data_IF_033135434876
#
_entry.id   IF_033135434876
#
_cell.length_a   1.000
_cell.length_b   1.000
_cell.length_c   1.000
_cell.angle_alpha   90.00
_cell.angle_beta   90.00
_cell.angle_gamma   90.00
#
_symmetry.space_group_name_H-M   'P 1'
#
loop_
_entity.id
_entity.type
_entity.pdbx_description
1 polymer ?
#
# COMPACT_ATOMS: atom_id res chain seq x y z
N UNK A 1 -0.43 -10.72 -16.55
CA UNK A 1 -1.53 -10.47 -16.01
C UNK A 1 -0.90 -9.53 -14.35
N UNK A 2 -1.21 -8.63 -14.43
CA UNK A 2 -1.41 -8.33 -13.16
C UNK A 2 -1.99 -8.26 -12.18
N UNK A 3 -1.24 -9.55 -11.02
CA UNK A 3 -2.46 -9.61 -10.31
C UNK A 3 -2.64 -8.36 -9.49
N UNK A 4 -3.76 -7.52 -9.20
CA UNK A 4 -4.02 -6.86 -8.18
C UNK A 4 -4.25 -7.15 -6.94
N UNK A 5 -3.82 -7.49 -5.52
CA UNK A 5 -3.91 -7.80 -4.01
C UNK A 5 -5.18 -6.75 -3.78
N UNK A 6 -6.30 -6.48 -3.56
CA UNK A 6 -6.64 -5.66 -2.37
C UNK A 6 -6.74 -5.99 -1.10
N UNK A 7 -6.35 -5.06 0.05
CA UNK A 7 -6.72 -5.17 1.13
C UNK A 7 -7.09 -4.62 2.03
N UNK A 8 -7.73 -4.40 2.83
CA UNK A 8 -8.04 -3.35 3.64
C UNK A 8 -7.60 -3.07 4.98
N UNK A 9 -7.27 -2.13 5.54
CA UNK A 9 -6.36 -2.18 6.71
C UNK A 9 -6.81 -0.66 7.36
N UNK A 10 -7.52 -0.81 9.09
CA UNK A 10 -8.08 0.65 9.46
C UNK A 10 -8.84 1.50 8.85
N UNK A 11 -9.52 0.70 7.74
CA UNK A 11 -10.45 1.58 7.08
C UNK A 11 -9.84 2.31 5.09
N UNK A 12 -8.64 2.39 5.78
CA UNK A 12 -7.73 2.33 4.53
C UNK A 12 -7.60 1.05 3.28
N UNK A 13 -7.65 0.80 1.87
CA UNK A 13 -7.62 0.25 0.65
C UNK A 13 -6.31 0.35 0.45
N UNK A 14 -5.32 -0.81 0.25
CA UNK A 14 -4.65 -1.36 -0.37
C UNK A 14 -4.34 -1.84 -1.50
N UNK A 15 -4.03 -1.75 -2.54
CA UNK A 15 -3.98 -2.24 -4.08
C UNK A 15 -2.35 -2.40 -4.03
N UNK A 16 -2.33 -3.95 -3.80
CA UNK A 16 -0.45 -3.89 -4.61
C UNK A 16 -0.29 -4.24 -5.79
N UNK A 17 0.31 -4.24 -6.64
CA UNK A 17 0.54 -3.99 -7.91
C UNK A 17 1.80 -5.17 -8.10
N UNK A 18 1.83 -5.97 -8.45
CA UNK A 18 3.06 -7.00 -9.08
C UNK A 18 3.32 -6.26 -10.80
N UNK A 19 4.85 -5.88 -10.52
CA UNK A 19 5.79 -5.75 -11.35
C UNK A 19 6.06 -6.21 -12.85
N UNK A 20 5.99 -7.45 -12.40
CA UNK A 20 5.81 -8.32 -13.26
C UNK A 20 7.56 -8.48 -14.21
N UNK A 21 8.30 -7.83 -13.98
CA UNK A 21 9.65 -7.84 -14.95
C UNK A 21 10.88 -8.28 -14.13
N UNK A 22 11.60 -9.17 -13.87
CA UNK A 22 13.04 -9.86 -13.38
C UNK A 22 13.53 -8.70 -12.07
N UNK A 23 12.84 -9.60 -10.81
CA UNK A 23 13.13 -9.65 -9.73
C UNK A 23 11.81 -8.24 -9.13
N UNK A 24 10.67 -8.62 -9.26
CA UNK A 24 9.58 -7.21 -9.31
C UNK A 24 9.17 -7.43 -7.80
N UNK A 25 9.43 -6.03 -7.42
CA UNK A 25 9.34 -5.18 -6.00
C UNK A 25 7.74 -4.79 -6.27
N UNK A 26 6.87 -5.40 -5.54
CA UNK A 26 5.60 -4.73 -5.56
C UNK A 26 5.39 -3.58 -5.34
N UNK A 27 4.85 -2.64 -6.22
CA UNK A 27 4.10 -1.31 -5.58
C UNK A 27 2.76 -1.44 -4.61
N UNK A 28 2.48 -0.58 -4.06
CA UNK A 28 1.17 -0.19 -3.10
C UNK A 28 0.78 1.42 -3.46
N UNK A 29 -0.57 1.38 -4.11
CA UNK A 29 -1.51 1.91 -3.68
C UNK A 29 -2.39 2.28 -2.48
N UNK A 30 -2.57 3.21 -1.61
CA UNK A 30 -3.01 3.40 -0.34
C UNK A 30 -4.38 4.69 0.02
N UNK A 31 -5.30 4.27 -0.36
CA UNK A 31 -6.30 4.92 0.01
C UNK A 31 -7.22 5.32 1.18
N UNK A 32 -7.77 6.25 1.29
CA UNK A 32 -8.37 6.54 2.59
C UNK A 32 -9.59 6.17 2.04
N UNK A 33 -10.77 6.03 3.57
CA UNK A 33 -12.25 5.54 3.93
C UNK A 33 -13.09 6.27 2.46
N UNK A 34 -12.56 7.42 1.90
CA UNK A 34 -13.44 7.91 0.70
C UNK A 34 -12.79 6.97 -0.76
N UNK A 35 -11.92 6.28 -0.26
CA UNK A 35 -11.72 6.32 -1.88
C UNK A 35 -10.26 7.10 -2.47
N UNK A 36 -9.99 7.98 -1.80
CA UNK A 36 -8.96 9.06 -2.33
C UNK A 36 -7.30 8.22 -2.35
N UNK A 37 -6.83 8.06 -3.16
CA UNK A 37 -5.19 8.15 -2.51
C UNK A 37 -4.68 9.16 -2.05
N UNK A 38 -3.92 8.48 -0.76
CA UNK A 38 -3.22 9.23 -0.11
C UNK A 38 -1.42 8.93 0.16
N UNK A 39 -1.42 7.85 -0.40
CA UNK A 39 0.09 7.58 -0.67
C UNK A 39 0.50 6.45 -2.01
N UNK A 40 1.22 6.41 -2.83
CA UNK A 40 2.00 6.10 -3.72
C UNK A 40 2.95 4.96 -3.10
N UNK A 41 3.17 3.79 -3.16
CA UNK A 41 4.82 3.35 -2.97
C UNK A 41 5.28 2.45 -4.41
N UNK A 42 5.95 3.08 -5.09
CA UNK A 42 6.58 2.44 -6.43
C UNK A 42 7.24 1.33 -6.38
N UNK A 43 8.22 1.27 -4.69
CA UNK A 43 8.14 0.11 -4.24
C UNK A 43 8.01 -0.64 -2.81
N UNK A 44 7.01 -1.26 -2.46
CA UNK A 44 7.04 -1.53 -1.08
C UNK A 44 7.50 -2.82 -0.89
N UNK A 45 7.72 -3.78 -1.71
CA UNK A 45 8.37 -4.79 -1.14
C UNK A 45 8.56 -5.74 -2.08
N UNK A 46 9.36 -6.73 -2.13
CA UNK A 46 9.97 -8.02 -3.09
C UNK A 46 9.40 -9.33 -2.34
N UNK A 47 7.98 -8.96 -1.88
CA UNK A 47 6.97 -9.69 -1.61
C UNK A 47 5.43 -9.41 -1.49
N UNK A 48 4.61 -9.95 -1.89
CA UNK A 48 3.27 -9.68 -1.70
C UNK A 48 3.19 -9.19 0.21
N UNK A 49 3.51 -9.99 0.82
CA UNK A 49 3.32 -10.06 2.22
C UNK A 49 3.94 -8.54 2.88
N UNK A 50 5.47 -8.41 2.82
CA UNK A 50 6.65 -7.33 2.99
C UNK A 50 5.45 -6.10 2.15
N UNK A 51 5.31 -5.89 1.39
CA UNK A 51 4.58 -4.60 0.75
C UNK A 51 3.46 -4.14 1.30
N UNK A 52 2.57 -5.20 2.21
CA UNK A 52 1.60 -5.41 2.61
C UNK A 52 1.98 -4.77 4.25
N UNK A 53 3.18 -5.52 4.83
CA UNK A 53 3.39 -4.48 5.95
C UNK A 53 4.02 -3.23 6.03
N UNK A 54 4.65 -2.97 4.94
CA UNK A 54 4.96 -1.58 4.30
C UNK A 54 3.92 -0.86 4.44
N UNK A 55 2.93 -1.39 4.10
CA UNK A 55 1.76 -0.29 3.51
C UNK A 55 1.04 -0.07 4.77
N UNK A 56 0.99 -1.22 5.56
CA UNK A 56 0.21 -1.15 7.13
C UNK A 56 0.95 0.00 7.88
N UNK A 57 2.44 -0.37 7.62
CA UNK A 57 3.50 0.72 8.71
C UNK A 57 3.42 2.00 8.02
N UNK A 58 3.29 2.27 7.05
CA UNK A 58 2.60 3.65 6.54
C UNK A 58 1.29 4.23 7.00
N UNK A 59 0.07 3.58 6.92
CA UNK A 59 -1.04 3.91 7.38
C UNK A 59 -1.05 4.13 9.31
N UNK A 60 -0.11 3.41 9.99
CA UNK A 60 -0.07 3.47 11.57
C UNK A 60 0.13 4.79 11.37
N UNK A 61 1.41 5.21 10.71
CA UNK A 61 2.32 6.20 10.75
C UNK A 61 1.35 7.88 10.55
N UNK A 62 0.58 7.61 9.45
CA UNK A 62 -0.66 9.11 9.04
C UNK A 62 -1.70 8.62 10.07
N UNK A 63 -1.98 7.74 11.15
CA UNK A 63 -3.10 7.53 11.76
C UNK A 63 -2.50 8.54 13.10
N UNK A 64 -0.97 7.59 13.42
CA UNK A 64 -0.49 8.39 14.35
C UNK A 64 0.05 9.73 14.43
N UNK A 65 0.25 10.22 13.33
CA UNK A 65 1.40 11.70 13.09
C UNK A 65 0.34 12.80 12.05
N UNK A 66 -0.38 11.94 11.07
CA UNK A 66 -1.28 12.74 10.70
C UNK A 66 -2.33 13.06 10.11
N UNK A 67 -2.97 13.46 12.06
CA UNK A 67 -4.40 14.55 12.40
C UNK A 67 -3.55 15.53 13.45
N UNK A 68 -2.60 16.13 13.05
CA UNK A 68 -2.53 17.28 12.90
C UNK A 68 -2.40 18.30 12.01
N UNK A 69 -3.62 18.42 11.36
CA UNK A 69 -3.98 20.12 11.46
C UNK A 69 -5.30 19.89 10.94
#
# INVERSE_FOLDING_TARGET
>A
MNTTLQRTYKGYSIDLTSLGDYCASFAADIHDSSGRLVSHLGVAGNTEERAVDRSRELIDFELDYGSIH
#
